data_IF_127340136889
#
_entry.id   IF_127340136889
#
_cell.length_a   1.000
_cell.length_b   1.000
_cell.length_c   1.000
_cell.angle_alpha   90.00
_cell.angle_beta   90.00
_cell.angle_gamma   90.00
#
_symmetry.space_group_name_H-M   'P 1'
#
loop_
_entity.id
_entity.type
_entity.pdbx_description
1 polymer ?
#
# COMPACT_ATOMS: atom_id res chain seq x y z
N UNK A 1 5.27 4.52 5.23
CA UNK A 1 6.62 3.59 4.16
C UNK A 1 7.41 2.84 5.31
N UNK A 2 7.83 1.45 5.12
CA UNK A 2 8.78 1.05 6.14
C UNK A 2 10.10 2.00 6.22
N UNK A 3 10.60 1.67 7.60
CA UNK A 3 12.50 2.24 7.01
C UNK A 3 13.03 1.33 6.88
N UNK A 4 13.76 1.12 6.18
CA UNK A 4 15.02 0.51 6.33
C UNK A 4 16.11 0.45 7.40
N UNK A 5 16.50 -0.49 8.12
CA UNK A 5 17.58 -0.77 9.22
C UNK A 5 18.94 -0.69 8.32
N UNK A 6 19.22 0.32 9.39
CA UNK A 6 21.12 0.69 8.80
C UNK A 6 21.77 -0.82 8.35
N UNK A 7 21.27 -1.83 8.96
CA UNK A 7 22.41 -3.34 8.92
C UNK A 7 21.72 -4.20 7.63
N UNK A 8 20.90 -3.65 6.85
CA UNK A 8 19.76 -4.65 6.05
C UNK A 8 20.14 -3.16 4.65
N UNK A 9 19.91 -4.15 3.43
CA UNK A 9 19.84 -3.33 2.20
C UNK A 9 18.33 -4.11 1.49
N UNK A 10 17.54 -3.51 1.23
CA UNK A 10 16.38 -4.13 0.84
C UNK A 10 16.50 -4.22 -0.62
N UNK A 11 15.82 -5.38 -1.28
CA UNK A 11 15.98 -5.78 -2.70
C UNK A 11 14.87 -5.26 -3.26
N UNK A 12 13.96 -4.22 -2.41
CA UNK A 12 12.47 -3.83 -3.01
C UNK A 12 11.69 -4.88 -4.02
N UNK A 13 11.10 -5.83 -3.57
CA UNK A 13 10.37 -7.01 -4.05
C UNK A 13 9.07 -6.09 -4.63
N UNK A 14 8.43 -5.53 -3.50
CA UNK A 14 7.21 -4.54 -3.91
C UNK A 14 7.67 -2.94 -3.10
N UNK A 15 6.88 -2.11 -3.12
CA UNK A 15 6.83 -0.96 -2.75
C UNK A 15 5.84 -0.32 -2.37
N UNK A 16 5.75 -0.64 -0.81
CA UNK A 16 4.08 -0.74 -0.31
C UNK A 16 4.18 1.15 0.37
N UNK A 17 3.36 1.37 -0.24
CA UNK A 17 2.40 2.54 1.15
C UNK A 17 1.48 2.28 2.22
N UNK A 18 1.37 3.19 2.90
CA UNK A 18 0.50 2.58 4.34
C UNK A 18 -0.91 3.97 4.23
N UNK A 19 -1.66 3.77 3.78
CA UNK A 19 -3.00 5.09 3.95
C UNK A 19 -4.22 4.89 4.18
N UNK A 20 -4.80 5.46 5.29
CA UNK A 20 -6.33 4.60 5.39
C UNK A 20 -7.54 5.40 3.89
N UNK A 21 -7.15 6.29 2.93
CA UNK A 21 -7.57 6.27 1.64
C UNK A 21 -7.26 5.28 0.72
N UNK A 22 -6.51 4.04 0.93
CA UNK A 22 -6.18 3.22 0.30
C UNK A 22 -6.77 3.13 -0.92
N UNK A 23 -8.24 3.25 -0.91
CA UNK A 23 -9.14 2.73 -2.42
C UNK A 23 -9.01 3.99 -3.39
N UNK A 24 -9.29 5.01 -2.33
CA UNK A 24 -9.00 6.31 -2.86
C UNK A 24 -8.15 6.79 -3.83
N UNK A 25 -7.10 6.25 -2.68
CA UNK A 25 -5.70 6.43 -3.77
C UNK A 25 -4.98 5.85 -4.84
N UNK A 26 -5.59 4.75 -4.80
CA UNK A 26 -5.57 3.31 -5.92
C UNK A 26 -6.62 3.83 -7.33
N UNK A 27 -7.63 4.65 -7.19
CA UNK A 27 -8.65 4.89 -8.00
C UNK A 27 -8.15 6.28 -8.62
N UNK A 28 -7.47 7.32 -7.84
CA UNK A 28 -6.53 8.77 -8.36
C UNK A 28 -5.18 7.74 -9.30
N UNK A 29 -4.33 7.03 -8.56
CA UNK A 29 -3.34 6.42 -9.55
C UNK A 29 -4.09 5.85 -11.21
N UNK A 30 -5.01 5.07 -10.71
CA UNK A 30 -5.41 4.24 -12.22
C UNK A 30 -5.86 5.11 -13.20
N UNK A 31 -6.71 6.30 -12.48
CA UNK A 31 -7.47 7.38 -13.59
C UNK A 31 -5.71 7.85 -14.02
N UNK A 32 -4.95 8.26 -13.44
CA UNK A 32 -3.54 8.71 -14.41
C UNK A 32 -2.46 7.70 -14.72
N UNK A 33 -3.14 6.35 -15.27
CA UNK A 33 -2.68 5.15 -16.16
C UNK A 33 -1.54 4.71 -14.88
N UNK A 34 -1.09 4.77 -13.72
CA UNK A 34 -0.46 3.82 -12.81
C UNK A 34 -1.17 3.12 -12.20
N UNK A 35 -0.89 1.74 -12.57
CA UNK A 35 -0.90 0.18 -12.08
C UNK A 35 -0.66 -0.16 -10.32
N UNK A 36 -1.49 0.01 -9.32
CA UNK A 36 -1.47 -0.73 -8.24
C UNK A 36 -1.34 -1.57 -7.63
N UNK A 37 -1.18 -2.38 -6.73
CA UNK A 37 -1.24 -3.67 -6.31
C UNK A 37 -1.79 -3.13 -4.99
N UNK A 38 -2.27 -4.55 -3.95
CA UNK A 38 -3.31 -4.55 -2.68
C UNK A 38 -2.25 -6.16 -2.32
N UNK A 39 -1.47 -6.18 -1.60
CA UNK A 39 -0.15 -7.00 -0.96
C UNK A 39 -0.66 -7.49 0.54
N UNK A 40 -1.48 -8.01 1.04
CA UNK A 40 -2.40 -8.58 0.53
C UNK A 40 -4.21 -7.74 1.25
N UNK A 41 -5.48 -8.16 0.55
CA UNK A 41 -6.42 -6.95 1.41
C UNK A 41 -6.56 -8.17 2.41
N UNK A 42 -6.68 -9.70 2.31
CA UNK A 42 -7.47 -10.12 3.55
C UNK A 42 -5.86 -10.90 4.62
N UNK A 43 -5.98 -10.40 5.87
CA UNK A 43 -5.35 -10.99 6.85
C UNK A 43 -5.50 -12.73 6.96
N UNK A 44 -3.84 -13.12 6.90
CA UNK A 44 -3.92 -14.84 6.93
C UNK A 44 -4.89 -15.10 7.79
N UNK A 45 -4.96 -14.87 9.04
CA UNK A 45 -6.10 -15.29 9.95
C UNK A 45 -7.62 -15.17 9.95
N UNK A 46 -7.88 -14.80 9.08
CA UNK A 46 -8.93 -14.35 8.50
C UNK A 46 -9.54 -15.11 7.24
N UNK A 47 -8.60 -15.48 6.75
CA UNK A 47 -8.84 -16.42 5.40
C UNK A 47 -9.51 -17.81 5.93
N UNK A 48 -10.53 -18.18 4.75
CA UNK A 48 -11.25 -19.22 4.90
C UNK A 48 -10.69 -20.60 5.52
N UNK A 49 -9.05 -20.75 4.74
CA UNK A 49 -8.49 -21.64 4.95
C UNK A 49 -7.87 -22.21 6.14
N UNK A 50 -7.56 -21.04 7.20
CA UNK A 50 -7.56 -21.03 8.75
C UNK A 50 -8.09 -21.08 9.33
N UNK A 51 -9.84 -20.74 9.24
CA UNK A 51 -11.03 -21.00 10.26
C UNK A 51 -11.08 -21.64 11.12
N UNK A 52 -10.45 -23.29 11.11
CA UNK A 52 -10.00 -24.11 12.03
C UNK A 52 -9.19 -23.52 13.48
N UNK A 53 -8.41 -22.73 13.27
CA UNK A 53 -7.33 -22.07 14.42
C UNK A 53 -8.11 -20.81 15.29
N UNK A 54 -9.56 -20.79 14.97
CA UNK A 54 -10.38 -20.11 16.25
C UNK A 54 -10.38 -18.57 16.35
N UNK A 55 -9.42 -18.11 15.48
CA UNK A 55 -9.36 -16.68 14.93
C UNK A 55 -10.41 -15.85 14.98
N UNK A 56 -10.47 -14.58 14.89
CA UNK A 56 -11.44 -13.71 14.73
C UNK A 56 -11.10 -12.31 14.23
N UNK A 57 -12.20 -11.40 13.70
CA UNK A 57 -12.32 -10.22 13.42
C UNK A 57 -11.50 -9.22 14.94
N UNK A 58 -10.76 -8.42 14.63
CA UNK A 58 -10.25 -8.00 16.21
C UNK A 58 -9.30 -8.76 17.11
N UNK A 59 -8.94 -10.00 16.73
CA UNK A 59 -7.64 -10.74 17.20
C UNK A 59 -6.27 -10.64 16.78
N UNK A 60 -6.14 -9.94 15.68
CA UNK A 60 -4.59 -9.41 15.38
C UNK A 60 -4.95 -7.88 14.68
N UNK A 61 -5.26 -6.64 15.44
CA UNK A 61 -5.63 -5.45 14.95
C UNK A 61 -4.45 -4.93 13.94
N UNK A 62 -3.20 -5.53 14.32
CA UNK A 62 -1.81 -4.20 13.44
C UNK A 62 -1.94 -5.00 12.37
N UNK A 63 -2.06 -6.26 12.08
CA UNK A 63 -2.10 -7.16 10.71
C UNK A 63 -3.91 -6.42 9.95
N UNK A 64 -4.34 -6.36 10.28
CA UNK A 64 -5.77 -6.29 10.01
C UNK A 64 -6.00 -4.91 9.39
N UNK A 65 -5.43 -3.73 10.20
CA UNK A 65 -4.99 -2.57 9.87
C UNK A 65 -3.77 -2.17 8.64
N UNK A 66 -2.83 -3.04 8.47
CA UNK A 66 -2.17 -3.04 7.31
C UNK A 66 -2.69 -3.55 6.06
N UNK A 67 -3.63 -4.66 6.30
CA UNK A 67 -4.28 -5.38 5.46
C UNK A 67 -5.52 -4.00 4.36
N UNK A 68 -6.01 -3.37 5.30
CA UNK A 68 -6.66 -1.99 4.89
C UNK A 68 -5.74 -1.13 4.60
N UNK A 69 -5.00 -1.11 4.85
CA UNK A 69 -3.82 0.47 4.16
C UNK A 69 -3.21 0.63 3.49
N UNK A 70 -2.62 -0.64 3.24
CA UNK A 70 -1.42 -1.40 2.37
C UNK A 70 -1.70 -0.91 0.72
N UNK A 71 -0.78 -0.25 0.04
CA UNK A 71 -1.11 -0.25 -1.51
C UNK A 71 0.28 -0.45 -2.20
N UNK A 72 0.65 -1.14 -2.86
CA UNK A 72 2.06 -1.13 -3.42
C UNK A 72 2.41 -0.38 -5.02
N UNK A 73 3.28 0.07 -4.75
CA UNK A 73 3.66 0.95 -6.17
C UNK A 73 3.84 -0.02 -7.23
N UNK A 74 4.38 0.25 -8.51
CA UNK A 74 5.19 0.03 -9.33
C UNK A 74 6.64 -0.15 -8.69
N UNK A 75 6.93 -1.16 -8.91
CA UNK A 75 8.71 -1.60 -9.07
C UNK A 75 9.33 -2.63 -9.22
N UNK A 76 10.18 -2.42 -10.52
CA UNK A 76 10.62 -3.63 -11.52
C UNK A 76 12.07 -2.86 -12.02
N UNK A 77 13.02 -3.53 -12.23
CA UNK A 77 14.58 -3.00 -12.49
C UNK A 77 14.20 -1.99 -13.88
N UNK A 78 13.65 -1.68 -14.91
CA UNK A 78 13.62 -1.20 -15.97
C UNK A 78 12.50 -0.18 -15.55
N UNK A 79 11.72 0.39 -14.50
CA UNK A 79 11.36 0.92 -14.15
C UNK A 79 12.10 2.34 -14.25
N UNK A 80 11.78 3.64 -15.04
CA UNK A 80 12.93 4.60 -15.37
C UNK A 80 12.27 5.58 -14.68
N UNK A 81 13.42 6.90 -14.37
CA UNK A 81 13.69 7.67 -13.25
C UNK A 81 12.15 8.85 -13.65
N UNK A 82 12.08 9.41 -15.31
CA UNK A 82 10.77 9.94 -14.89
C UNK A 82 9.68 9.82 -14.84
N UNK A 83 9.28 8.18 -15.11
CA UNK A 83 8.57 6.81 -14.34
C UNK A 83 7.86 6.92 -12.88
N UNK A 84 9.39 6.73 -12.37
CA UNK A 84 9.44 7.19 -10.56
C UNK A 84 8.74 8.79 -10.54
N UNK A 85 9.51 9.76 -10.96
CA UNK A 85 8.71 10.94 -10.70
C UNK A 85 7.45 11.40 -10.92
N UNK A 86 6.94 10.73 -12.05
CA UNK A 86 5.80 10.72 -12.05
C UNK A 86 4.41 10.08 -11.28
N UNK A 87 4.88 8.71 -10.24
CA UNK A 87 4.48 8.09 -9.97
C UNK A 87 4.55 9.00 -8.27
N UNK A 88 5.37 9.69 -7.63
CA UNK A 88 5.50 10.50 -6.81
C UNK A 88 4.34 11.63 -7.03
N UNK A 89 4.83 12.32 -8.09
CA UNK A 89 3.63 13.73 -8.30
C UNK A 89 2.64 12.88 -8.28
N UNK A 90 2.02 11.74 -8.82
CA UNK A 90 0.52 11.41 -8.55
C UNK A 90 -0.16 11.59 -7.40
N UNK A 91 1.19 10.33 -6.57
CA UNK A 91 1.09 10.42 -4.58
C UNK A 91 0.48 11.95 -4.21
N UNK A 92 1.39 13.26 -4.34
CA UNK A 92 1.79 14.32 -3.43
C UNK A 92 0.32 14.48 -4.32
N UNK A 93 0.34 14.48 -5.54
CA UNK A 93 -1.29 15.73 -5.64
C UNK A 93 -2.16 14.74 -4.94
N UNK A 94 -2.58 13.87 -4.94
CA UNK A 94 -3.70 13.37 -3.97
C UNK A 94 -3.78 13.65 -2.47
N UNK A 95 -2.47 13.61 -1.89
CA UNK A 95 -2.46 14.14 -0.17
C UNK A 95 -2.27 15.36 -0.63
N UNK A 96 -1.90 16.35 -1.20
CA UNK A 96 -2.49 17.68 -1.05
C UNK A 96 -3.67 18.09 -1.45
N UNK A 97 -4.98 17.28 -2.21
CA UNK A 97 -5.99 17.11 -2.10
C UNK A 97 -7.11 16.67 -1.00
N UNK A 98 -6.34 15.59 -0.45
CA UNK A 98 -6.97 15.26 0.83
C UNK A 98 -6.76 15.99 1.89
N UNK A 99 -5.71 16.35 2.11
CA UNK A 99 -5.37 17.62 3.18
C UNK A 99 -5.90 18.98 3.06
N UNK A 100 -6.87 19.39 1.94
CA UNK A 100 -8.13 20.75 2.05
C UNK A 100 -8.98 20.14 1.76
N UNK A 101 -9.57 19.17 1.86
CA UNK A 101 -10.91 18.34 2.16
C UNK A 101 -11.28 18.55 3.51
N UNK A 102 -10.08 18.09 4.69
CA UNK A 102 -10.45 18.32 5.63
C UNK A 102 -9.40 19.04 6.29
N UNK A 103 -9.53 20.03 6.68
CA UNK A 103 -9.46 21.33 7.59
C UNK A 103 -9.31 21.13 8.91
#
# INVERSE_FOLDING_TARGET
>A
MLAEPAACKSVYHIFPLFTAQRDELREHLEANGISSGIHYPIPVHMQRGFSNLGYKEGDLLQTEQVCREVLSLPMYPELKDETVMQIADSVRQFCRQAVAVHP
#
